data_IF_282967179068
#
_entry.id   IF_282967179068
#
_cell.length_a   1.000
_cell.length_b   1.000
_cell.length_c   1.000
_cell.angle_alpha   90.00
_cell.angle_beta   90.00
_cell.angle_gamma   90.00
#
_symmetry.space_group_name_H-M   'P 1'
#
loop_
_entity.id
_entity.type
_entity.pdbx_description
1 polymer ?
#
# COMPACT_ATOMS: atom_id res chain seq x y z
N UNK A 1 0.83 11.79 -3.62
CA UNK A 1 0.06 10.86 -3.43
C UNK A 1 0.13 10.97 -1.60
N UNK A 2 -1.66 10.26 -1.50
CA UNK A 2 -1.41 11.15 0.10
C UNK A 2 -1.43 9.58 1.09
N UNK A 3 -1.55 9.20 2.71
CA UNK A 3 -2.12 8.31 3.08
C UNK A 3 -3.39 7.99 2.74
N UNK A 4 -4.21 8.44 2.78
CA UNK A 4 -5.70 8.57 2.64
C UNK A 4 -6.34 8.20 1.48
N UNK A 5 -5.24 8.40 0.34
CA UNK A 5 -5.38 7.97 -1.15
C UNK A 5 -5.40 6.61 -1.25
N UNK A 6 -3.47 6.59 -0.82
CA UNK A 6 -3.63 5.55 -0.66
C UNK A 6 -4.07 3.85 -0.26
N UNK A 7 -4.38 4.39 1.36
CA UNK A 7 -5.36 3.29 1.74
C UNK A 7 -6.91 3.56 0.51
N UNK A 8 -7.11 4.35 0.65
CA UNK A 8 -8.63 4.29 -0.28
C UNK A 8 -8.24 3.41 -1.68
N UNK A 9 -7.17 4.00 -1.89
CA UNK A 9 -6.78 2.73 -3.49
C UNK A 9 -6.26 1.22 -2.87
N UNK A 10 -5.82 1.09 -2.15
CA UNK A 10 -5.71 -0.23 -1.75
C UNK A 10 -6.56 -1.27 -1.65
N UNK A 11 -7.96 -0.11 -0.54
CA UNK A 11 -9.37 -0.77 -0.24
C UNK A 11 -10.27 -0.99 -2.25
N UNK A 12 -9.99 -0.19 -2.50
CA UNK A 12 -10.44 -0.48 -4.09
C UNK A 12 -9.86 -1.56 -5.28
N UNK A 13 -8.68 -1.68 -4.91
CA UNK A 13 -7.96 -2.73 -5.70
C UNK A 13 -7.87 -3.89 -4.57
N UNK A 14 -8.79 -4.31 -3.55
CA UNK A 14 -8.85 -5.08 -2.77
C UNK A 14 -10.14 -5.80 -2.99
N UNK A 15 -9.90 -7.29 -3.13
CA UNK A 15 -10.62 -8.14 -3.48
C UNK A 15 -10.88 -9.26 -1.90
N UNK A 16 -12.09 -8.46 -1.69
CA UNK A 16 -12.50 -9.17 -0.28
C UNK A 16 -11.36 -8.23 0.74
N UNK A 17 -10.55 -8.95 1.24
CA UNK A 17 -9.36 -8.77 2.29
C UNK A 17 -8.12 -8.64 1.65
N UNK A 18 -7.90 -9.16 0.88
CA UNK A 18 -6.05 -9.21 -0.07
C UNK A 18 -6.51 -7.89 -0.91
N UNK A 19 -5.71 -7.27 -0.78
CA UNK A 19 -5.15 -6.42 -1.75
C UNK A 19 -4.16 -6.28 -2.60
N UNK A 20 -4.16 -6.29 -4.32
CA UNK A 20 -2.75 -6.16 -5.14
C UNK A 20 -3.05 -5.14 -5.67
N UNK A 21 -1.87 -4.08 -5.84
CA UNK A 21 -2.02 -2.58 -6.15
C UNK A 21 -0.71 -2.44 -7.07
N UNK A 22 -0.76 -1.72 -8.02
CA UNK A 22 0.90 -1.60 -8.62
C UNK A 22 0.48 0.35 -8.67
N UNK A 23 1.81 0.53 -8.01
CA UNK A 23 1.52 2.48 -7.52
C UNK A 23 2.77 2.75 -8.85
N UNK A 24 2.64 3.54 -9.95
CA UNK A 24 3.46 3.73 -10.16
C UNK A 24 4.21 4.96 -9.60
N UNK A 25 5.86 4.90 -9.95
CA UNK A 25 6.41 5.89 -9.34
C UNK A 25 7.44 6.69 -9.86
N UNK A 26 7.10 7.97 -10.28
CA UNK A 26 8.03 8.76 -10.81
C UNK A 26 9.06 9.27 -10.83
N UNK A 27 9.60 8.93 -9.34
CA UNK A 27 10.88 9.56 -8.63
C UNK A 27 11.64 8.44 -7.51
N UNK A 28 12.47 7.99 -7.26
CA UNK A 28 12.88 7.74 -6.05
C UNK A 28 12.40 7.81 -4.74
N UNK A 29 12.43 9.09 -5.06
CA UNK A 29 11.22 9.93 -3.51
C UNK A 29 10.31 9.24 -3.53
N UNK A 30 9.46 9.16 -4.70
CA UNK A 30 7.93 8.64 -4.43
C UNK A 30 8.37 7.54 -3.86
N UNK A 31 9.24 6.56 -4.17
CA UNK A 31 9.87 5.03 -3.39
C UNK A 31 9.44 4.90 -2.40
N UNK A 32 10.55 5.38 -1.88
CA UNK A 32 10.66 6.01 -0.37
C UNK A 32 9.34 6.15 0.65
N UNK A 33 8.35 7.63 -0.16
CA UNK A 33 6.96 8.10 0.47
C UNK A 33 6.25 7.12 0.80
N UNK A 34 6.27 5.79 -0.44
CA UNK A 34 5.14 4.80 -0.79
C UNK A 34 5.57 3.56 0.51
N UNK A 35 6.39 3.62 0.43
CA UNK A 35 7.03 2.70 1.87
C UNK A 35 7.26 3.06 3.18
N UNK A 36 7.02 3.92 3.15
CA UNK A 36 6.93 5.18 4.48
C UNK A 36 5.63 4.98 5.18
N UNK A 37 4.66 5.74 3.85
CA UNK A 37 3.18 5.35 4.13
C UNK A 37 2.81 4.11 4.26
N UNK A 38 3.18 3.06 3.51
CA UNK A 38 2.64 1.48 3.84
C UNK A 38 3.14 0.97 5.22
N UNK A 39 4.03 1.62 5.48
CA UNK A 39 4.69 1.10 6.91
C UNK A 39 4.15 2.04 8.10
N UNK A 40 3.23 3.10 8.27
CA UNK A 40 2.21 3.64 8.79
C UNK A 40 1.20 3.23 8.70
N UNK A 41 0.69 2.77 7.49
CA UNK A 41 -0.33 1.71 7.38
C UNK A 41 -0.24 0.27 8.19
N UNK A 42 0.56 -0.12 7.81
CA UNK A 42 0.98 -1.00 8.82
C UNK A 42 1.14 -1.39 10.55
N UNK A 43 1.81 -0.01 10.63
CA UNK A 43 1.76 0.13 12.51
C UNK A 43 0.90 0.46 12.75
N UNK A 44 -0.30 1.24 12.55
CA UNK A 44 -1.77 1.32 12.61
C UNK A 44 -2.91 0.43 12.51
N UNK A 45 -2.26 -0.79 11.92
CA UNK A 45 -2.71 -2.27 12.06
C UNK A 45 -3.78 -2.47 11.05
N UNK A 46 -3.88 -1.23 9.76
CA UNK A 46 -5.06 -1.05 8.81
C UNK A 46 -4.48 -2.13 7.74
N UNK A 47 -3.49 -2.55 7.39
CA UNK A 47 -3.04 -3.36 6.51
C UNK A 47 -1.90 -4.21 7.53
N UNK A 48 -1.88 -5.51 6.46
CA UNK A 48 -0.80 -6.10 6.78
C UNK A 48 -0.20 -6.77 5.56
N UNK A 49 1.64 -6.19 5.35
CA UNK A 49 1.84 -5.82 4.18
C UNK A 49 2.44 -7.39 3.99
N UNK A 50 2.42 -8.00 2.65
CA UNK A 50 2.88 -9.61 2.35
C UNK A 50 4.13 -8.83 1.92
N UNK A 51 3.90 -8.66 0.60
CA UNK A 51 5.17 -8.45 -0.58
C UNK A 51 4.96 -7.00 -0.66
N UNK A 52 6.52 -6.60 -1.13
CA UNK A 52 6.56 -5.40 -1.78
C UNK A 52 7.73 -5.66 -2.73
N UNK A 53 7.32 -5.29 -4.06
CA UNK A 53 8.31 -5.51 -4.87
C UNK A 53 8.61 -3.95 -5.62
N UNK A 54 9.63 -3.66 -5.81
CA UNK A 54 10.40 -2.46 -5.99
C UNK A 54 10.52 -2.76 -8.03
N UNK A 55 9.32 -2.06 -8.62
CA UNK A 55 9.83 -2.48 -9.96
C UNK A 55 10.47 -1.28 -10.94
N UNK A 56 11.25 -1.31 -11.74
CA UNK A 56 11.81 0.00 -12.59
C UNK A 56 11.19 1.18 -12.61
N UNK A 57 9.92 1.47 -12.85
CA UNK A 57 8.76 1.96 -12.99
C UNK A 57 7.64 2.47 -11.58
N UNK A 58 7.22 1.06 -11.19
CA UNK A 58 6.43 1.22 -10.14
C UNK A 58 6.92 0.13 -8.89
N UNK A 59 5.96 0.29 -7.66
CA UNK A 59 6.03 -0.70 -6.16
C UNK A 59 4.66 -1.32 -6.31
N UNK A 60 5.33 -2.64 -6.15
CA UNK A 60 4.00 -3.64 -6.88
C UNK A 60 3.97 -4.24 -5.01
N UNK A 61 2.61 -3.93 -4.55
CA UNK A 61 2.61 -3.93 -3.04
C UNK A 61 0.93 -5.18 -3.11
N UNK A 62 1.23 -5.96 -2.28
CA UNK A 62 0.83 -7.07 -2.19
C UNK A 62 0.41 -6.92 -0.90
N UNK A 63 -0.75 -7.39 -0.23
CA UNK A 63 -0.98 -7.49 1.35
C UNK A 63 -2.72 -7.87 1.28
N UNK A 64 -2.89 -7.98 2.90
CA UNK A 64 -4.10 -7.66 3.03
C UNK A 64 -4.74 -6.82 4.02
N UNK A 65 -5.68 -6.31 3.53
CA UNK A 65 -6.65 -5.18 4.46
C UNK A 65 -6.89 -5.85 5.82
N UNK A 66 -6.68 -4.89 6.59
CA UNK A 66 -7.05 -5.18 8.48
C UNK A 66 -8.65 -4.29 8.30
N UNK A 67 -9.44 -5.11 8.15
CA UNK A 67 -10.72 -4.08 8.90
C UNK A 67 -10.10 -3.78 10.22
N UNK A 68 -10.18 -2.74 10.77
CA UNK A 68 -10.17 -2.42 11.99
C UNK A 68 -11.88 -3.01 13.20
N UNK A 69 -12.16 -3.86 13.28
CA UNK A 69 -13.82 -4.15 13.84
C UNK A 69 -13.51 -2.78 14.83
N UNK A 70 -14.64 -2.14 15.03
CA UNK A 70 -15.07 -0.87 15.79
C UNK A 70 -15.18 -2.30 16.99
#
# INVERSE_FOLDING_TARGET
MNKVGLLKNLRNSSRGNLFSTEISKATKEDEKKIEELVGELESEGKIKLRECVQREYSVYLHGIIKYASE
#
